data_IF_755360645723
#
_entry.id   IF_755360645723
#
_cell.length_a   1.000
_cell.length_b   1.000
_cell.length_c   1.000
_cell.angle_alpha   90.00
_cell.angle_beta   90.00
_cell.angle_gamma   90.00
#
_symmetry.space_group_name_H-M   'P 1'
#
loop_
_entity.id
_entity.type
_entity.pdbx_description
1 polymer ?
#
# COMPACT_ATOMS: atom_id res chain seq x y z
N UNK A 1 -13.30 -6.14 -19.21
CA UNK A 1 -12.38 -6.82 -18.18
C UNK A 1 -13.11 -7.02 -16.73
N UNK A 2 -13.21 -8.12 -16.44
CA UNK A 2 -14.07 -8.51 -15.25
C UNK A 2 -13.05 -8.01 -13.97
N UNK A 3 -13.72 -6.98 -13.03
CA UNK A 3 -13.11 -6.53 -12.16
C UNK A 3 -12.89 -6.92 -10.76
N UNK A 4 -12.50 -7.69 -10.03
CA UNK A 4 -12.98 -8.85 -8.70
C UNK A 4 -13.64 -7.20 -7.79
N UNK A 5 -12.72 -6.08 -7.64
CA UNK A 5 -13.05 -4.92 -7.10
C UNK A 5 -14.54 -4.33 -7.10
N UNK A 6 -14.51 -4.22 -8.39
CA UNK A 6 -16.00 -3.60 -8.87
C UNK A 6 -17.28 -4.81 -8.20
N UNK A 7 -16.90 -5.95 -8.41
CA UNK A 7 -17.98 -7.48 -8.12
C UNK A 7 -18.28 -7.00 -6.28
N UNK A 8 -17.08 -6.84 -6.26
CA UNK A 8 -17.11 -6.57 -4.38
C UNK A 8 -18.12 -4.85 -4.28
N UNK A 9 -17.81 -4.27 -4.52
CA UNK A 9 -19.00 -2.37 -4.36
C UNK A 9 -20.18 -2.96 -5.04
N UNK A 10 -19.96 -3.98 -6.13
CA UNK A 10 -21.56 -3.89 -6.58
C UNK A 10 -22.19 -5.36 -5.54
N UNK A 11 -21.52 -5.81 -5.12
CA UNK A 11 -22.04 -7.27 -3.99
C UNK A 11 -22.14 -7.89 -4.95
N UNK A 12 -21.78 -8.24 -6.17
CA UNK A 12 -21.76 -9.82 -6.54
C UNK A 12 -21.00 -11.00 -5.69
N UNK A 13 -19.70 -10.15 -4.80
CA UNK A 13 -18.90 -11.31 -4.51
C UNK A 13 -18.59 -10.44 -3.16
N UNK A 14 -18.73 -11.61 -1.84
CA UNK A 14 -18.55 -11.08 -0.43
C UNK A 14 -17.16 -10.29 -0.25
N UNK A 15 -16.87 -9.43 0.80
CA UNK A 15 -16.09 -8.97 1.39
C UNK A 15 -16.59 -8.68 2.68
N UNK A 16 -15.51 -8.33 4.02
CA UNK A 16 -15.55 -7.99 5.29
C UNK A 16 -15.21 -6.64 5.30
N UNK A 17 -16.32 -5.86 4.97
CA UNK A 17 -16.09 -4.52 4.94
C UNK A 17 -15.86 -4.19 6.41
N UNK A 18 -14.63 -2.77 6.72
CA UNK A 18 -14.18 -2.45 7.98
C UNK A 18 -14.33 -0.85 7.87
N UNK A 19 -14.45 0.04 6.93
CA UNK A 19 -15.07 1.45 6.73
C UNK A 19 -16.13 1.11 5.34
N UNK A 20 -16.51 2.36 5.36
CA UNK A 20 -17.04 2.32 3.73
C UNK A 20 -18.15 3.82 3.90
N UNK A 21 -18.12 4.85 2.52
CA UNK A 21 -18.45 5.77 2.46
C UNK A 21 -19.41 6.07 1.05
N UNK A 22 -19.41 7.12 0.72
CA UNK A 22 -20.56 6.84 -1.04
C UNK A 22 -19.25 6.90 -1.61
N UNK A 23 -17.84 7.22 -1.91
CA UNK A 23 -16.92 7.35 -2.60
C UNK A 23 -16.15 5.81 -2.58
N UNK A 24 -15.57 5.37 -1.17
CA UNK A 24 -14.83 4.69 -0.99
C UNK A 24 -15.07 3.37 -0.23
N UNK A 25 -14.26 2.46 0.06
CA UNK A 25 -14.47 1.30 0.46
C UNK A 25 -13.58 0.54 1.14
N UNK A 26 -13.63 -0.19 2.35
CA UNK A 26 -12.54 -0.78 3.34
C UNK A 26 -12.76 -2.01 3.04
N UNK A 27 -12.14 -3.21 2.96
CA UNK A 27 -12.42 -4.22 3.43
C UNK A 27 -10.70 -5.28 3.59
N UNK A 28 -11.45 -6.34 4.64
CA UNK A 28 -9.98 -7.17 4.41
C UNK A 28 -9.51 -7.76 3.26
N UNK A 29 -8.62 -8.33 3.07
CA UNK A 29 -8.00 -9.27 2.26
C UNK A 29 -7.73 -10.37 2.65
N UNK A 30 -8.80 -11.42 1.87
CA UNK A 30 -8.64 -12.82 2.04
C UNK A 30 -7.35 -13.39 2.26
N UNK A 31 -6.17 -12.84 1.54
CA UNK A 31 -5.09 -13.33 1.63
C UNK A 31 -4.17 -12.44 2.58
N UNK A 32 -4.25 -12.31 3.73
CA UNK A 32 -3.36 -11.45 4.35
C UNK A 32 -1.87 -11.99 4.80
N UNK A 33 -0.97 -11.46 4.93
CA UNK A 33 0.19 -11.47 5.14
C UNK A 33 0.51 -10.86 6.81
N UNK A 34 -0.42 -10.48 6.82
CA UNK A 34 0.03 -9.26 8.61
C UNK A 34 -1.62 -9.38 9.32
N UNK A 35 -2.60 -9.80 10.61
CA UNK A 35 -3.57 -9.39 10.97
C UNK A 35 -4.30 -8.51 10.72
N UNK A 36 -5.44 -8.04 10.08
CA UNK A 36 -6.16 -7.25 9.84
C UNK A 36 -5.54 -5.99 8.61
N UNK A 37 -4.81 -7.00 7.54
CA UNK A 37 -4.44 -6.95 6.27
C UNK A 37 -5.68 -5.64 5.53
N UNK A 38 -5.76 -4.75 5.40
CA UNK A 38 -6.96 -4.04 4.68
C UNK A 38 -6.52 -3.16 3.44
N UNK A 39 -7.33 -3.65 2.54
CA UNK A 39 -7.60 -2.83 0.84
C UNK A 39 -8.38 -2.23 1.02
N UNK A 40 -7.80 -0.68 0.74
CA UNK A 40 -9.00 0.88 0.67
C UNK A 40 -9.07 0.86 -1.20
N UNK A 41 -10.30 0.81 -1.24
CA UNK A 41 -10.33 1.19 -3.03
C UNK A 41 -11.37 2.56 -3.14
N UNK A 42 -11.66 3.13 -4.15
CA UNK A 42 -12.78 4.33 -4.84
C UNK A 42 -13.20 2.83 -5.12
N UNK A 43 -14.73 3.37 -4.81
CA UNK A 43 -16.15 2.57 -5.75
C UNK A 43 -16.47 2.33 -7.03
N UNK A 44 -15.60 3.73 -7.90
CA UNK A 44 -15.41 3.92 -9.59
C UNK A 44 -13.87 3.05 -9.31
N UNK A 45 -14.34 2.39 -10.82
CA UNK A 45 -13.60 2.02 -11.08
C UNK A 45 -12.40 2.97 -11.94
N UNK A 46 -11.20 3.21 -11.40
CA UNK A 46 -9.81 3.77 -12.25
C UNK A 46 -8.90 2.38 -12.04
N UNK A 47 -7.75 2.28 -13.27
CA UNK A 47 -6.70 2.01 -13.58
C UNK A 47 -6.05 1.88 -12.18
N UNK A 48 -4.89 0.76 -12.09
CA UNK A 48 -4.32 0.49 -10.56
C UNK A 48 -3.43 1.33 -10.20
N UNK A 49 -2.40 1.70 -11.00
CA UNK A 49 -1.50 2.84 -11.49
C UNK A 49 -1.81 4.29 -10.38
N UNK A 50 -1.26 4.35 -9.27
CA UNK A 50 -1.94 5.74 -8.47
C UNK A 50 -0.98 6.85 -9.57
N UNK A 51 -0.45 7.13 -9.91
CA UNK A 51 0.46 8.64 -10.69
C UNK A 51 -0.15 8.88 -11.71
N UNK A 52 -1.34 8.22 -12.29
CA UNK A 52 -2.06 7.91 -13.87
C UNK A 52 -3.30 8.79 -13.34
N UNK A 53 -3.39 8.78 -12.09
CA UNK A 53 -4.86 9.06 -10.96
C UNK A 53 -4.88 10.63 -11.23
N UNK A 54 -6.19 11.47 -11.69
CA UNK A 54 -6.65 12.54 -11.18
C UNK A 54 -6.14 12.86 -9.70
N UNK A 55 -5.32 14.16 -9.49
CA UNK A 55 -4.91 14.37 -8.48
C UNK A 55 -6.21 14.29 -7.31
N UNK A 56 -7.34 14.73 -7.44
CA UNK A 56 -8.00 14.72 -6.62
C UNK A 56 -8.60 13.49 -5.54
N UNK A 57 -8.77 11.83 -6.94
CA UNK A 57 -8.41 10.78 -6.50
C UNK A 57 -7.61 10.07 -6.02
N UNK A 58 -6.54 10.50 -6.28
CA UNK A 58 -4.98 9.77 -5.34
C UNK A 58 -5.04 10.56 -4.15
N UNK A 59 -5.26 12.08 -3.82
CA UNK A 59 -5.33 13.17 -2.46
C UNK A 59 -6.22 11.94 -1.18
N UNK A 60 -7.74 12.16 -2.04
CA UNK A 60 -9.05 11.35 -1.50
C UNK A 60 -8.53 10.18 -0.97
N UNK A 61 -8.31 9.23 -1.53
CA UNK A 61 -7.79 8.28 -1.68
C UNK A 61 -6.90 7.57 -0.52
N UNK A 62 -5.45 8.73 -0.43
CA UNK A 62 -4.59 8.29 0.73
C UNK A 62 -5.33 9.04 1.92
N UNK A 63 -6.24 9.98 2.26
CA UNK A 63 -6.80 10.64 3.49
C UNK A 63 -7.66 9.56 3.79
N UNK A 64 -8.37 8.85 3.24
CA UNK A 64 -9.34 7.64 3.33
C UNK A 64 -8.27 6.16 3.67
N UNK A 65 -7.28 5.93 3.38
CA UNK A 65 -6.61 5.11 3.82
C UNK A 65 -5.62 5.37 4.56
N UNK A 66 -5.51 6.91 5.26
CA UNK A 66 -5.26 7.64 6.68
C UNK A 66 -6.07 7.27 7.81
N UNK A 67 -7.36 7.69 7.28
CA UNK A 67 -8.53 6.81 7.98
C UNK A 67 -8.83 6.04 8.99
N UNK A 68 -7.86 4.68 7.74
CA UNK A 68 -8.86 3.34 7.89
C UNK A 68 -7.26 2.77 8.79
N UNK A 69 -6.37 3.46 8.28
CA UNK A 69 -4.75 3.18 8.99
C UNK A 69 -5.33 3.02 10.67
N UNK A 70 -5.64 4.65 10.81
CA UNK A 70 -5.95 4.98 12.75
C UNK A 70 -7.08 3.78 12.98
N UNK A 71 -7.96 3.72 12.51
CA UNK A 71 -9.05 2.61 12.93
C UNK A 71 -8.08 1.01 13.39
N UNK A 72 -7.54 0.80 12.46
CA UNK A 72 -6.61 -0.46 12.72
C UNK A 72 -5.82 -0.08 13.83
N UNK A 73 -4.93 0.41 13.66
CA UNK A 73 -4.17 1.28 14.87
C UNK A 73 -4.72 1.39 16.27
N UNK A 74 -6.17 1.69 16.36
CA UNK A 74 -7.13 1.71 17.66
C UNK A 74 -7.19 0.21 17.88
N UNK A 75 -7.67 -0.64 17.14
CA UNK A 75 -8.05 -2.07 16.97
C UNK A 75 -7.14 -3.30 17.77
N UNK A 76 -6.02 -3.05 17.49
CA UNK A 76 -5.25 -3.48 17.64
C UNK A 76 -3.92 -3.25 18.53
N UNK A 77 -4.01 -3.78 20.20
CA UNK A 77 -3.49 -2.97 21.23
C UNK A 77 -1.72 -2.73 20.82
N UNK A 78 -1.13 -3.61 20.25
CA UNK A 78 0.34 -4.19 20.14
C UNK A 78 0.63 -3.33 18.47
N UNK A 79 -0.09 -2.46 17.53
CA UNK A 79 0.16 -2.16 16.69
C UNK A 79 0.64 -0.66 16.98
N UNK A 80 1.60 0.15 16.96
CA UNK A 80 2.29 0.95 17.01
C UNK A 80 1.86 2.19 15.54
N UNK A 81 2.15 1.48 14.33
CA UNK A 81 1.83 1.67 12.99
C UNK A 81 1.80 0.88 12.12
N UNK A 82 0.83 1.62 11.12
CA UNK A 82 0.11 0.81 9.83
C UNK A 82 0.72 1.43 8.66
N UNK A 83 1.23 0.43 7.80
CA UNK A 83 2.47 0.80 6.62
C UNK A 83 1.66 0.79 5.48
N UNK A 84 1.67 1.32 4.44
CA UNK A 84 0.45 1.47 2.86
C UNK A 84 1.39 1.36 1.95
N UNK A 85 0.67 0.71 0.80
CA UNK A 85 1.42 0.18 -0.31
C UNK A 85 0.44 0.65 -0.80
N UNK A 86 0.70 1.33 -2.17
CA UNK A 86 0.15 1.11 -3.29
C UNK A 86 1.35 -0.17 -4.34
N UNK A 87 0.61 -0.85 -5.37
CA UNK A 87 1.71 -1.52 -6.16
C UNK A 87 0.96 -2.12 -7.69
N UNK A 88 -0.33 -2.39 -7.82
CA UNK A 88 -1.00 -2.24 -8.45
C UNK A 88 -1.00 -3.40 -9.80
N UNK A 89 -0.07 -4.24 -9.78
CA UNK A 89 0.26 -5.54 -10.54
C UNK A 89 -0.92 -6.84 -10.29
N UNK A 90 -1.23 -6.90 -9.05
CA UNK A 90 -2.49 -8.03 -8.24
C UNK A 90 -3.41 -7.62 -9.10
N UNK A 91 -4.07 -6.55 -8.81
CA UNK A 91 -5.86 -6.31 -9.42
C UNK A 91 -5.58 -5.33 -10.21
N UNK A 92 -5.85 -4.86 -11.59
CA UNK A 92 -6.45 -3.54 -12.30
C UNK A 92 -7.39 -2.85 -11.81
N UNK A 93 -7.54 -2.37 -10.60
CA UNK A 93 -8.36 -1.11 -9.80
C UNK A 93 -7.27 -0.59 -8.60
N UNK A 94 -7.58 0.78 -8.79
CA UNK A 94 -6.31 1.29 -7.77
C UNK A 94 -6.75 1.24 -6.61
N UNK A 95 -5.88 0.16 -5.46
CA UNK A 95 -6.21 -0.15 -3.98
C UNK A 95 -4.92 0.16 -3.19
N UNK A 96 -5.08 0.91 -1.96
CA UNK A 96 -4.18 1.18 -1.11
C UNK A 96 -4.43 -0.24 -0.17
N UNK A 97 -3.04 -0.87 -0.14
CA UNK A 97 -2.85 -1.98 1.04
C UNK A 97 -2.00 -1.56 2.24
N UNK A 98 -3.00 -1.56 3.55
CA UNK A 98 -2.72 -1.25 4.73
C UNK A 98 -2.11 -2.58 5.65
N UNK A 99 -0.78 -2.75 5.96
CA UNK A 99 -0.61 -3.55 7.14
C UNK A 99 -0.12 -2.92 8.35
N UNK A 100 -0.82 -3.69 8.95
CA UNK A 100 -0.87 -3.35 10.35
C UNK A 100 0.45 -4.02 10.76
N UNK A 101 1.31 -3.52 11.65
CA UNK A 101 2.81 -3.70 12.26
C UNK A 101 2.73 -4.26 13.68
N UNK A 102 2.07 -5.32 13.56
CA UNK A 102 2.01 -5.95 15.31
C UNK A 102 3.54 -6.05 15.93
N UNK A 103 3.28 -5.97 17.28
CA UNK A 103 4.31 -6.18 17.97
C UNK A 103 5.23 -4.28 18.26
N UNK A 104 5.15 -3.37 17.57
CA UNK A 104 5.87 -2.36 17.12
C UNK A 104 5.06 -1.29 17.73
N UNK A 105 4.02 -1.16 18.88
CA UNK A 105 3.79 -0.46 20.02
C UNK A 105 4.36 -0.29 21.02
N UNK A 106 5.90 0.70 20.84
CA UNK A 106 6.88 0.52 22.11
C UNK A 106 6.75 2.38 22.72
N UNK A 107 7.52 2.48 24.07
CA UNK A 107 7.72 3.04 24.89
C UNK A 107 7.64 4.67 24.58
N UNK A 108 9.09 4.13 23.78
CA UNK A 108 9.91 5.46 23.07
C UNK A 108 10.52 4.83 21.55
N UNK A 109 10.72 5.54 20.53
CA UNK A 109 11.46 5.20 19.16
C UNK A 109 12.04 4.56 19.36
N UNK A 110 12.28 3.33 18.45
CA UNK A 110 13.45 2.91 18.73
C UNK A 110 13.49 2.17 17.21
N UNK A 111 14.28 2.28 16.62
CA UNK A 111 14.86 1.39 15.11
C UNK A 111 14.36 -0.35 15.40
N UNK A 112 13.84 -0.33 14.00
CA UNK A 112 13.35 -2.04 13.99
C UNK A 112 13.78 -2.44 12.67
N UNK A 113 15.63 -3.03 12.39
CA UNK A 113 16.08 -3.01 11.06
C UNK A 113 16.04 -4.49 10.89
N UNK A 114 15.97 -4.88 9.56
CA UNK A 114 15.82 -6.25 8.76
C UNK A 114 17.33 -6.30 8.91
N UNK A 115 17.34 -7.74 8.82
CA UNK A 115 19.02 -8.18 8.65
C UNK A 115 18.87 -8.94 6.89
N UNK A 116 17.58 -8.91 6.55
CA UNK A 116 17.57 -8.91 4.93
C UNK A 116 18.76 -7.78 4.04
N UNK A 117 19.33 -8.28 3.12
CA UNK A 117 20.11 -7.41 2.75
C UNK A 117 19.57 -7.91 1.01
N UNK A 118 18.80 -6.98 -0.01
CA UNK A 118 18.93 -7.94 -0.99
C UNK A 118 18.36 -6.82 -2.21
N UNK A 119 18.82 -6.77 -3.41
CA UNK A 119 18.66 -5.95 -4.25
C UNK A 119 17.96 -7.10 -5.32
N UNK A 120 17.07 -6.40 -6.44
CA UNK A 120 16.13 -6.18 -7.46
C UNK A 120 16.36 -5.85 -8.50
N UNK A 121 17.14 -6.55 -9.37
CA UNK A 121 17.36 -5.75 -11.28
C UNK A 121 16.05 -6.04 -11.58
N UNK A 122 15.16 -7.26 -11.50
CA UNK A 122 13.86 -6.68 -11.93
C UNK A 122 12.45 -7.00 -11.12
N UNK A 123 11.64 -6.84 -11.12
CA UNK A 123 10.55 -6.44 -10.27
C UNK A 123 10.02 -8.10 -10.14
N UNK A 124 10.35 -8.44 -8.77
CA UNK A 124 10.08 -9.75 -8.30
C UNK A 124 8.71 -10.23 -7.96
N UNK A 125 7.66 -9.38 -8.41
CA UNK A 125 6.19 -9.83 -8.01
C UNK A 125 5.50 -9.31 -6.84
N UNK A 126 6.40 -8.56 -6.26
CA UNK A 126 6.02 -7.53 -4.78
C UNK A 126 7.45 -6.93 -4.51
N UNK A 127 6.92 -5.42 -4.02
CA UNK A 127 7.75 -4.45 -3.29
C UNK A 127 7.99 -4.85 -1.83
N UNK A 128 9.20 -4.74 -1.24
CA UNK A 128 9.68 -4.42 -0.32
C UNK A 128 10.35 -3.05 0.05
N UNK A 129 10.66 -3.12 1.69
CA UNK A 129 10.66 -1.89 2.51
C UNK A 129 12.74 -2.07 2.85
N UNK A 130 12.79 -3.50 2.54
CA UNK A 130 14.06 -3.80 3.48
C UNK A 130 15.23 -3.16 2.42
N UNK A 131 16.17 -2.99 2.86
CA UNK A 131 17.42 -2.62 2.41
C UNK A 131 18.05 -3.41 1.40
N UNK A 132 18.47 -2.90 0.51
CA UNK A 132 20.20 -3.69 -0.28
C UNK A 132 21.69 -3.34 0.57
N UNK A 133 22.56 -4.01 -0.24
CA UNK A 133 23.92 -3.56 -0.08
C UNK A 133 24.19 -1.92 -0.05
N UNK A 134 25.06 -1.34 0.24
CA UNK A 134 25.21 0.07 0.31
C UNK A 134 26.03 -0.14 -1.38
N UNK A 135 25.17 0.83 -2.55
CA UNK A 135 25.56 0.98 -3.84
C UNK A 135 26.89 2.40 -4.07
N UNK A 136 27.81 2.09 -4.59
CA UNK A 136 28.69 2.99 -5.12
C UNK A 136 28.36 4.54 -5.11
N UNK A 137 28.89 5.21 -4.55
CA UNK A 137 28.38 6.90 -5.15
C UNK A 137 28.29 7.05 -6.20
N UNK A 138 29.64 6.44 -7.49
CA UNK A 138 29.22 6.89 -8.67
C UNK A 138 28.09 5.98 -9.28
N UNK A 139 27.85 5.21 -9.33
CA UNK A 139 26.27 4.44 -9.59
C UNK A 139 25.63 5.19 -8.93
N UNK A 140 25.05 5.61 -8.03
CA UNK A 140 23.97 6.41 -7.06
C UNK A 140 24.09 8.02 -8.01
N UNK A 141 25.09 8.80 -8.33
CA UNK A 141 25.53 9.54 -8.48
C UNK A 141 24.94 9.29 -10.57
N UNK A 142 25.16 8.74 -11.24
CA UNK A 142 24.66 8.39 -12.54
C UNK A 142 23.04 8.19 -12.62
N UNK A 143 22.99 7.29 -11.79
CA UNK A 143 21.33 6.82 -11.36
C UNK A 143 20.42 8.10 -11.34
N UNK A 144 21.19 9.16 -10.33
CA UNK A 144 20.37 10.12 -9.62
C UNK A 144 19.98 11.27 -11.26
N UNK A 145 21.72 11.29 -11.92
CA UNK A 145 21.31 12.21 -13.40
C UNK A 145 20.01 11.21 -14.38
N UNK A 146 20.06 10.39 -14.39
CA UNK A 146 19.21 9.81 -15.02
C UNK A 146 17.81 10.17 -14.87
N UNK A 147 17.46 9.99 -13.75
CA UNK A 147 16.05 9.84 -13.09
C UNK A 147 15.80 11.73 -13.40
N UNK A 148 17.00 12.60 -13.01
CA UNK A 148 16.72 13.58 -13.16
C UNK A 148 16.32 14.51 -14.59
N UNK A 149 17.23 13.93 -15.71
CA UNK A 149 16.89 14.23 -17.27
C UNK A 149 16.02 13.55 -17.75
N UNK A 150 15.40 12.64 -16.96
CA UNK A 150 14.00 11.99 -17.56
C UNK A 150 12.82 12.71 -17.61
N UNK A 151 11.70 12.94 -18.51
CA UNK A 151 10.59 13.60 -18.46
C UNK A 151 9.88 12.64 -18.64
N UNK A 152 8.04 13.08 -17.97
CA UNK A 152 7.01 12.20 -18.30
C UNK A 152 6.49 12.71 -19.78
#
# INVERSE_FOLDING_TARGET
>A
MACIFCDIVSGQLPSHKVWEDENYLAFLSIFPNTLGTTVVIPKQHYPSYAFDLPEHILIDLLLTAKKVAKKIDHAFTDVGRTGLVFEGFGVDHIHAKLFPMHGTKLDAWKAINSTLRTFYDVYPGYIASHDGERMDDERLAETARLIRESHP
#
